data_IF_903630625455
#
_entry.id   IF_903630625455
#
_cell.length_a   1.000
_cell.length_b   1.000
_cell.length_c   1.000
_cell.angle_alpha   90.00
_cell.angle_beta   90.00
_cell.angle_gamma   90.00
#
_symmetry.space_group_name_H-M   'P 1'
#
loop_
_entity.id
_entity.type
_entity.pdbx_description
1 polymer ?
#
# COMPACT_ATOMS: atom_id res chain seq x y z
N UNK A 1 -24.24 4.81 -3.86
CA UNK A 1 -23.00 3.62 -4.43
C UNK A 1 -21.61 4.16 -3.65
N UNK A 2 -21.20 2.77 -3.02
CA UNK A 2 -20.44 3.07 -1.71
C UNK A 2 -18.76 2.77 -2.38
N UNK A 3 -17.97 3.49 -2.01
CA UNK A 3 -16.26 3.53 -1.84
C UNK A 3 -15.69 2.09 -2.34
N UNK A 4 -16.21 0.78 -1.90
CA UNK A 4 -15.75 -0.71 -1.83
C UNK A 4 -16.29 -0.87 -3.49
N UNK A 5 -17.59 -0.09 -3.61
CA UNK A 5 -18.16 -0.67 -5.12
C UNK A 5 -17.08 0.05 -6.20
N UNK A 6 -16.69 1.18 -5.69
CA UNK A 6 -15.44 1.80 -7.05
C UNK A 6 -14.24 1.50 -6.94
N UNK A 7 -14.00 0.96 -5.89
CA UNK A 7 -12.67 0.26 -5.76
C UNK A 7 -12.66 -1.45 -6.54
N UNK A 8 -13.80 -1.86 -6.49
CA UNK A 8 -13.93 -2.72 -7.09
C UNK A 8 -13.86 -2.59 -8.79
N UNK A 9 -14.78 -1.93 -9.19
CA UNK A 9 -14.62 -1.10 -10.83
C UNK A 9 -13.32 -1.09 -11.24
N UNK A 10 -12.36 0.16 -10.14
CA UNK A 10 -11.25 0.76 -11.08
C UNK A 10 -10.01 -0.01 -10.46
N UNK A 11 -10.15 -0.82 -9.27
CA UNK A 11 -8.49 -1.44 -8.96
C UNK A 11 -8.40 -2.56 -9.95
N UNK A 12 -7.01 -2.84 -9.74
CA UNK A 12 -6.34 -3.94 -10.65
C UNK A 12 -6.04 -4.93 -9.53
N UNK A 13 -6.72 -6.04 -9.52
CA UNK A 13 -5.88 -7.22 -8.41
C UNK A 13 -4.27 -7.78 -8.97
N UNK A 14 -3.77 -7.56 -7.60
CA UNK A 14 -2.16 -7.99 -8.03
C UNK A 14 -2.28 -9.07 -7.62
N UNK A 15 -1.39 -10.22 -8.36
CA UNK A 15 -1.13 -11.63 -7.94
C UNK A 15 -0.21 -11.64 -6.81
N UNK A 16 0.53 -10.84 -5.63
CA UNK A 16 1.21 -11.07 -4.97
C UNK A 16 1.97 -12.42 -5.32
N UNK A 17 3.05 -12.79 -5.61
CA UNK A 17 3.94 -13.34 -5.92
C UNK A 17 5.05 -14.12 -4.61
N UNK A 18 5.44 -13.40 -3.32
CA UNK A 18 6.45 -13.55 -2.70
C UNK A 18 5.80 -12.16 -1.41
N UNK A 19 5.72 -12.76 -0.30
CA UNK A 19 5.59 -12.09 0.90
C UNK A 19 7.39 -11.74 1.58
N UNK A 20 7.26 -10.43 2.11
CA UNK A 20 8.53 -10.44 2.52
C UNK A 20 8.30 -10.02 4.35
N UNK A 21 9.03 -9.98 5.12
CA UNK A 21 8.55 -8.92 6.18
C UNK A 21 9.35 -7.62 6.27
N UNK A 22 8.61 -6.98 6.10
CA UNK A 22 8.57 -5.53 5.54
C UNK A 22 8.69 -4.75 6.76
N UNK A 23 6.98 -4.80 7.26
CA UNK A 23 6.30 -3.95 8.71
C UNK A 23 6.66 -4.65 9.66
N UNK A 24 7.37 -3.95 9.97
CA UNK A 24 7.11 -3.83 12.19
C UNK A 24 5.72 -5.02 12.60
N UNK A 25 4.50 -4.76 11.79
CA UNK A 25 3.20 -5.38 12.18
C UNK A 25 2.96 -5.97 10.94
N UNK A 26 3.52 -7.43 11.60
CA UNK A 26 3.27 -8.38 10.28
C UNK A 26 1.62 -8.68 9.74
N UNK A 27 0.61 -7.95 9.62
CA UNK A 27 -0.13 -8.07 9.52
C UNK A 27 -0.52 -6.74 8.25
N UNK A 28 0.56 -5.84 8.52
CA UNK A 28 0.48 -4.56 7.44
C UNK A 28 1.68 -5.39 5.89
N UNK A 29 2.67 -6.43 6.04
CA UNK A 29 3.02 -7.12 5.08
C UNK A 29 2.47 -7.67 3.47
N UNK A 30 1.16 -8.03 3.68
CA UNK A 30 0.57 -7.92 2.61
C UNK A 30 0.22 -6.66 2.12
N UNK A 31 0.24 -5.80 2.50
CA UNK A 31 0.27 -4.68 1.83
C UNK A 31 1.20 -3.92 1.13
N UNK A 32 2.65 -4.05 2.09
CA UNK A 32 3.73 -3.64 1.21
C UNK A 32 4.00 -4.93 0.58
N UNK A 33 3.69 -6.02 0.40
CA UNK A 33 3.89 -6.84 -0.80
C UNK A 33 3.15 -6.57 -1.79
N UNK A 34 1.72 -5.94 -1.88
CA UNK A 34 0.82 -5.57 -3.17
C UNK A 34 1.48 -4.52 -3.54
N UNK A 35 1.63 -3.67 -2.71
CA UNK A 35 2.29 -2.04 -3.37
C UNK A 35 3.84 -2.35 -4.15
N UNK A 36 4.59 -2.91 -3.19
CA UNK A 36 6.04 -3.65 -4.48
C UNK A 36 5.46 -4.19 -5.62
N UNK A 37 4.60 -5.22 -6.06
CA UNK A 37 4.06 -5.82 -6.96
C UNK A 37 3.67 -5.15 -8.43
N UNK A 38 2.74 -4.63 -7.66
CA UNK A 38 1.67 -3.58 -8.24
C UNK A 38 2.44 -2.13 -8.57
N UNK A 39 3.80 -2.06 -7.99
CA UNK A 39 4.54 -0.96 -8.59
C UNK A 39 3.62 0.37 -7.97
N UNK A 40 3.30 0.45 -6.98
CA UNK A 40 2.74 1.58 -6.65
C UNK A 40 3.38 2.92 -6.30
N UNK A 41 2.82 3.95 -6.59
CA UNK A 41 3.42 4.90 -6.47
C UNK A 41 3.95 5.58 -4.96
N UNK A 42 2.26 5.01 -3.96
CA UNK A 42 1.95 6.00 -2.82
C UNK A 42 1.32 4.49 -2.00
N UNK A 43 1.20 4.52 -1.15
CA UNK A 43 0.82 3.82 0.04
C UNK A 43 -0.08 4.86 1.17
N UNK A 44 -1.65 5.40 1.18
CA UNK A 44 -2.42 6.18 1.60
C UNK A 44 -2.55 5.26 2.73
N UNK A 45 -1.88 5.82 4.11
CA UNK A 45 -2.30 5.51 5.55
C UNK A 45 -2.25 6.71 7.17
N UNK A 46 -3.05 6.49 7.69
CA UNK A 46 -3.06 6.75 8.61
C UNK A 46 -1.97 6.56 9.57
N UNK A 47 -1.48 5.08 9.53
CA UNK A 47 -0.21 4.50 10.40
C UNK A 47 1.04 4.33 9.32
N UNK A 48 1.71 5.31 9.45
CA UNK A 48 2.76 5.80 8.53
C UNK A 48 3.87 5.36 8.74
N UNK A 49 4.00 4.84 10.16
CA UNK A 49 5.19 4.20 11.12
C UNK A 49 5.52 2.55 10.68
N UNK A 50 4.34 2.07 10.18
CA UNK A 50 3.84 0.58 10.49
C UNK A 50 4.56 0.51 8.78
N UNK A 51 5.19 1.65 8.20
CA UNK A 51 5.58 1.08 6.54
C UNK A 51 6.99 1.88 6.55
N UNK A 52 7.99 1.16 6.54
CA UNK A 52 9.49 1.57 6.60
C UNK A 52 9.49 2.07 5.14
N UNK A 53 10.03 3.27 5.10
CA UNK A 53 10.28 3.60 3.84
C UNK A 53 11.38 3.09 2.84
N UNK A 54 12.44 2.90 3.69
CA UNK A 54 13.99 2.93 3.06
C UNK A 54 13.36 0.98 2.73
N UNK A 55 12.44 0.46 2.81
CA UNK A 55 12.33 -0.95 2.34
C UNK A 55 11.29 -1.26 1.20
N UNK A 56 10.28 0.01 1.14
CA UNK A 56 9.44 0.55 -0.04
C UNK A 56 9.80 1.43 -1.15
N UNK A 57 9.28 1.00 -2.25
CA UNK A 57 9.61 2.40 -3.52
C UNK A 57 8.28 3.00 -3.04
N UNK A 58 7.16 2.91 -2.67
CA UNK A 58 6.00 3.45 -2.82
C UNK A 58 6.42 4.22 -1.67
N UNK A 59 5.92 5.82 -1.37
CA UNK A 59 6.13 6.93 -0.63
C UNK A 59 4.59 6.32 0.23
N UNK A 60 5.09 5.97 1.61
CA UNK A 60 3.77 6.53 2.46
C UNK A 60 3.60 8.10 2.91
N UNK A 61 2.10 8.33 2.77
CA UNK A 61 1.45 9.69 2.81
C UNK A 61 0.70 9.34 4.00
N UNK A 62 0.03 10.52 4.46
CA UNK A 62 -1.16 10.45 5.27
C UNK A 62 -2.78 11.07 4.14
N UNK A 63 -4.01 10.89 4.74
CA UNK A 63 -4.95 11.43 3.32
C UNK A 63 -4.88 12.88 3.69
N UNK A 64 -5.19 13.31 2.77
CA UNK A 64 -5.13 14.85 2.17
C UNK A 64 -3.66 15.76 2.10
N UNK A 65 -2.62 14.81 2.42
CA UNK A 65 -0.95 15.25 1.47
C UNK A 65 -1.10 15.39 0.59
N UNK A 66 -0.86 16.94 0.66
CA UNK A 66 -0.13 17.53 -1.26
C UNK A 66 0.49 15.95 -1.94
N UNK A 67 0.08 15.80 -2.89
CA UNK A 67 0.44 15.08 -4.23
C UNK A 67 1.35 16.05 -5.12
N UNK A 68 2.97 15.32 -5.02
CA UNK A 68 3.95 15.96 -6.25
C UNK A 68 3.41 16.11 -7.91
#
# INVERSE_FOLDING_TARGET
MGIVNLLREEAILIAVKRTETISPEPEDDPICACAKEGAADFIVTLNGRDFPKAKLKARVISPGDPLP
#
